data_IF_995816754274
#
_entry.id   IF_995816754274
#
_cell.length_a   1.000
_cell.length_b   1.000
_cell.length_c   1.000
_cell.angle_alpha   90.00
_cell.angle_beta   90.00
_cell.angle_gamma   90.00
#
_symmetry.space_group_name_H-M   'P 1'
#
loop_
_entity.id
_entity.type
_entity.pdbx_description
1 polymer ?
#
# COMPACT_ATOMS: atom_id res chain seq x y z
N UNK A 1 -27.99 -12.63 2.39
CA UNK A 1 -26.82 -12.63 1.89
C UNK A 1 -25.86 -12.17 2.92
N UNK A 2 -24.32 -12.87 2.80
CA UNK A 2 -23.25 -12.30 3.73
C UNK A 2 -22.91 -10.92 3.79
N UNK A 3 -22.54 -10.05 4.39
CA UNK A 3 -21.54 -9.02 4.75
C UNK A 3 -20.54 -9.13 4.02
N UNK A 4 -19.93 -7.65 3.42
CA UNK A 4 -18.82 -7.76 2.52
C UNK A 4 -17.61 -8.60 3.51
N UNK A 5 -17.25 -8.30 4.74
CA UNK A 5 -16.80 -9.19 5.83
C UNK A 5 -16.61 -10.26 5.54
N UNK A 6 -17.76 -11.07 5.64
CA UNK A 6 -17.74 -12.50 5.41
C UNK A 6 -17.08 -13.05 3.87
N UNK A 7 -17.81 -12.19 2.99
CA UNK A 7 -17.44 -12.71 1.60
C UNK A 7 -15.77 -12.50 1.44
N UNK A 8 -15.46 -11.18 1.89
CA UNK A 8 -13.80 -11.21 2.04
C UNK A 8 -13.03 -12.52 3.03
N UNK A 9 -13.31 -13.17 4.15
CA UNK A 9 -12.77 -13.76 4.72
C UNK A 9 -13.07 -15.32 3.74
N UNK A 10 -14.30 -15.48 3.33
CA UNK A 10 -14.30 -16.78 3.07
C UNK A 10 -13.16 -16.75 1.63
N UNK A 11 -13.04 -16.16 1.26
CA UNK A 11 -12.17 -15.70 -0.24
C UNK A 11 -10.73 -15.74 0.54
N UNK A 12 -10.35 -14.98 1.34
CA UNK A 12 -9.23 -15.35 2.04
C UNK A 12 -8.30 -17.11 2.24
N UNK A 13 -10.09 -17.50 2.51
CA UNK A 13 -9.50 -18.64 3.39
C UNK A 13 -9.43 -19.93 1.95
N UNK A 14 -10.27 -19.51 0.80
CA UNK A 14 -10.33 -20.47 -0.71
C UNK A 14 -9.04 -20.36 -1.34
N UNK A 15 -8.92 -18.97 -1.13
CA UNK A 15 -7.12 -19.06 -1.67
C UNK A 15 -6.64 -19.33 -0.96
N UNK A 16 -5.96 -19.05 0.22
CA UNK A 16 -4.77 -19.91 1.05
C UNK A 16 -5.40 -21.41 0.77
N UNK A 17 -6.16 -22.34 1.09
CA UNK A 17 -6.28 -23.83 0.82
C UNK A 17 -6.11 -24.45 -0.44
N UNK A 18 -6.54 -23.43 -1.72
CA UNK A 18 -6.64 -24.20 -2.88
C UNK A 18 -5.85 -23.40 -3.66
N UNK A 19 -5.15 -22.23 -3.75
CA UNK A 19 -4.07 -21.32 -4.42
C UNK A 19 -2.37 -21.48 -3.95
N UNK A 20 -2.02 -22.38 -5.06
CA UNK A 20 -0.35 -22.55 -4.92
C UNK A 20 0.34 -21.45 -5.13
N UNK A 21 -0.26 -19.82 -5.43
CA UNK A 21 0.14 -18.94 -5.45
C UNK A 21 0.60 -18.27 -4.22
N UNK A 22 -0.70 -18.40 -3.57
CA UNK A 22 -0.99 -17.26 -2.33
C UNK A 22 -0.49 -17.47 -1.34
N UNK A 23 0.82 -17.07 -1.02
CA UNK A 23 2.06 -16.89 0.39
C UNK A 23 1.08 -16.35 1.25
N UNK A 24 0.09 -15.81 1.79
CA UNK A 24 -0.17 -15.30 2.91
C UNK A 24 -1.67 -14.12 2.22
N UNK A 25 -2.64 -14.10 3.56
CA UNK A 25 -3.02 -13.03 4.18
C UNK A 25 -3.59 -12.30 4.89
N UNK A 26 -4.16 -11.49 5.15
CA UNK A 26 -4.14 -10.22 6.14
C UNK A 26 -2.95 -10.37 6.61
N UNK A 27 -1.72 -9.64 6.14
CA UNK A 27 -0.45 -9.18 6.03
C UNK A 27 -0.14 -8.23 6.96
N UNK A 28 0.32 -7.89 7.90
CA UNK A 28 0.08 -6.57 8.88
C UNK A 28 1.31 -6.08 8.22
N UNK A 29 0.85 -4.39 8.13
CA UNK A 29 1.81 -3.37 7.61
C UNK A 29 1.95 -2.59 8.92
N UNK A 30 3.23 -2.09 9.61
CA UNK A 30 3.72 -1.33 10.54
C UNK A 30 4.65 -0.67 10.03
N UNK A 31 4.45 0.95 10.17
CA UNK A 31 6.33 2.01 10.49
C UNK A 31 5.87 2.95 10.83
N UNK A 32 7.49 3.15 11.47
CA UNK A 32 7.51 4.10 12.45
C UNK A 32 7.91 5.47 11.52
N UNK A 33 7.99 6.37 12.66
CA UNK A 33 8.20 7.89 12.04
C UNK A 33 9.65 7.24 11.39
N UNK A 34 10.48 7.09 11.83
CA UNK A 34 11.82 6.71 11.56
C UNK A 34 11.85 6.15 9.83
N UNK A 35 11.28 5.01 9.82
CA UNK A 35 10.86 4.51 8.69
C UNK A 35 10.26 4.98 7.22
N UNK A 36 8.89 6.04 7.95
CA UNK A 36 8.24 6.86 6.96
C UNK A 36 9.14 7.90 6.37
N UNK A 37 9.98 8.54 7.18
CA UNK A 37 10.75 9.82 6.97
C UNK A 37 12.18 9.21 6.04
N UNK A 38 12.62 8.24 5.92
CA UNK A 38 13.64 7.18 5.35
C UNK A 38 13.05 6.63 3.86
N UNK A 39 11.67 6.55 3.94
CA UNK A 39 11.45 6.17 2.69
C UNK A 39 10.07 7.59 2.04
N UNK A 40 10.36 8.70 2.43
CA UNK A 40 9.89 9.33 2.38
C UNK A 40 10.92 10.83 1.28
N UNK A 41 12.06 10.59 2.22
CA UNK A 41 12.94 11.32 1.60
C UNK A 41 13.71 10.37 0.10
N UNK A 42 13.97 9.16 0.57
CA UNK A 42 14.80 8.18 -0.76
C UNK A 42 13.65 8.25 -2.42
N UNK A 43 12.50 8.27 -1.52
CA UNK A 43 11.40 7.96 -3.15
C UNK A 43 11.03 10.13 -3.43
N UNK A 44 11.15 10.59 -2.65
CA UNK A 44 10.81 12.24 -2.83
C UNK A 44 9.06 12.05 -2.60
N UNK A 45 8.49 11.60 -1.57
CA UNK A 45 7.38 11.54 -1.32
C UNK A 45 6.77 11.75 -0.21
N UNK A 46 5.51 12.12 -0.15
CA UNK A 46 4.45 11.97 1.36
C UNK A 46 3.81 10.28 1.58
N UNK A 47 4.42 10.47 2.25
CA UNK A 47 3.24 8.65 2.90
C UNK A 47 2.45 8.97 3.60
N UNK A 48 2.27 10.11 4.50
CA UNK A 48 1.92 10.07 5.68
C UNK A 48 1.97 12.00 6.24
N UNK A 49 0.60 12.21 5.87
CA UNK A 49 0.42 13.87 5.77
C UNK A 49 0.94 13.95 7.37
N UNK A 50 1.68 15.46 7.77
CA UNK A 50 2.44 15.94 9.18
C UNK A 50 0.62 16.51 9.41
N UNK A 51 1.02 16.29 10.92
CA UNK A 51 -0.32 16.70 11.64
C UNK A 51 0.04 18.10 11.62
N UNK A 52 -0.77 19.19 11.36
CA UNK A 52 -0.69 20.69 11.85
C UNK A 52 -0.36 21.03 13.09
N UNK A 53 0.90 21.55 13.65
CA UNK A 53 1.12 21.49 14.97
C UNK A 53 -0.25 22.51 15.52
N UNK A 54 -0.18 21.99 16.39
CA UNK A 54 -1.37 22.82 17.52
C UNK A 54 -1.22 23.88 17.74
N UNK A 55 -1.48 25.33 17.27
CA UNK A 55 -1.60 26.43 17.85
C UNK A 55 -1.58 26.62 19.34
N UNK A 56 -1.90 26.07 19.92
CA UNK A 56 -2.28 25.76 21.05
C UNK A 56 -1.06 25.42 22.36
N UNK A 57 -0.48 24.40 21.09
CA UNK A 57 0.02 23.09 22.34
C UNK A 57 1.36 23.56 22.43
N UNK A 58 2.63 23.25 23.34
CA UNK A 58 4.06 23.63 23.64
C UNK A 58 4.60 23.29 22.22
N UNK A 59 5.61 23.91 21.75
CA UNK A 59 6.08 24.64 20.61
C UNK A 59 7.10 22.27 20.04
N UNK A 60 6.94 21.68 20.96
CA UNK A 60 7.76 20.63 21.24
C UNK A 60 7.37 19.21 20.63
N UNK A 61 5.95 19.28 20.91
CA UNK A 61 4.87 18.34 20.81
C UNK A 61 4.53 17.93 19.55
N UNK A 62 5.86 17.17 18.64
CA UNK A 62 5.65 16.48 17.34
C UNK A 62 5.12 14.95 17.60
N UNK A 63 4.14 15.04 17.37
CA UNK A 63 3.48 13.70 17.07
C UNK A 63 3.51 12.38 16.28
N UNK A 64 5.06 11.74 16.74
CA UNK A 64 5.11 11.08 15.81
C UNK A 64 4.18 10.31 14.63
N UNK A 65 4.16 9.87 13.61
CA UNK A 65 3.54 9.85 12.34
C UNK A 65 3.50 7.93 12.11
N UNK A 66 2.88 7.06 12.05
CA UNK A 66 2.82 5.57 11.91
C UNK A 66 1.88 5.05 10.39
N UNK A 67 2.62 4.68 10.14
CA UNK A 67 2.02 3.89 8.89
C UNK A 67 1.32 2.22 9.23
N UNK A 68 -0.10 2.05 9.46
CA UNK A 68 -1.10 0.68 9.93
C UNK A 68 -1.64 0.41 8.60
N UNK A 69 -1.83 -0.99 8.40
CA UNK A 69 -2.79 -1.51 7.91
C UNK A 69 -1.98 -3.21 7.09
N UNK A 70 -3.09 -3.32 6.70
CA UNK A 70 -3.58 -5.01 5.93
C UNK A 70 -3.19 -5.28 4.66
N UNK A 71 -2.18 -6.11 4.25
CA UNK A 71 -2.37 -6.60 2.82
C UNK A 71 -3.15 -7.84 2.72
N UNK A 72 -4.43 -7.43 2.12
CA UNK A 72 -5.74 -8.62 2.24
C UNK A 72 -4.62 -9.98 1.55
N UNK A 73 -3.89 -9.94 0.61
CA UNK A 73 -3.33 -11.23 -0.11
C UNK A 73 -2.21 -10.79 -0.46
N UNK A 74 -1.05 -11.83 -0.39
CA UNK A 74 0.40 -11.92 -1.18
C UNK A 74 0.15 -13.32 -1.36
N UNK A 75 0.98 -13.12 -3.27
CA UNK A 75 0.42 -13.86 -4.19
C UNK A 75 2.57 -13.98 -4.46
N UNK A 76 3.19 -15.01 -5.02
CA UNK A 76 4.11 -14.76 -5.69
C UNK A 76 2.96 -15.31 -7.26
N UNK A 77 3.72 -14.66 -8.28
CA UNK A 77 2.92 -14.85 -9.64
C UNK A 77 4.37 -14.60 -10.67
N UNK A 78 4.80 -15.06 -11.68
CA UNK A 78 5.72 -15.42 -12.50
C UNK A 78 7.11 -14.46 -12.30
N UNK A 79 7.81 -14.72 -11.22
CA UNK A 79 8.90 -14.76 -10.54
C UNK A 79 8.67 -12.92 -9.72
N UNK A 80 7.24 -12.34 -9.83
CA UNK A 80 6.90 -11.35 -8.63
C UNK A 80 6.01 -10.93 -7.48
N UNK A 81 6.23 -10.45 -6.59
CA UNK A 81 5.14 -10.64 -5.39
C UNK A 81 4.18 -9.35 -5.97
N UNK A 82 3.09 -10.23 -5.55
CA UNK A 82 1.65 -9.66 -5.92
C UNK A 82 1.24 -9.23 -4.49
N UNK A 83 0.76 -7.52 -3.96
CA UNK A 83 -0.01 -7.39 -3.55
C UNK A 83 -1.55 -6.94 -4.11
N UNK A 84 -2.29 -7.68 -3.25
CA UNK A 84 -4.05 -8.09 -3.89
C UNK A 84 -4.63 -7.19 -2.76
N UNK A 85 -5.45 -6.43 -3.16
CA UNK A 85 -6.91 -5.95 -2.43
C UNK A 85 -8.12 -6.16 -3.03
N UNK A 86 -9.14 -6.64 -2.07
CA UNK A 86 -10.31 -6.73 -2.28
C UNK A 86 -11.04 -5.70 -1.89
N UNK A 87 -11.86 -4.74 -2.95
CA UNK A 87 -12.63 -3.74 -3.20
C UNK A 87 -14.08 -4.31 -3.42
N UNK A 88 -15.36 -4.19 -2.78
CA UNK A 88 -16.40 -4.19 -3.34
C UNK A 88 -17.34 -3.57 -4.72
N UNK A 89 -16.16 -2.44 -4.47
CA UNK A 89 -16.63 -1.27 -5.47
C UNK A 89 -15.36 -0.74 -6.30
N UNK A 90 -14.30 -2.31 -6.46
CA UNK A 90 -13.13 -1.97 -7.72
C UNK A 90 -13.60 -1.03 -8.94
N UNK A 91 -14.12 -0.68 -9.66
CA UNK A 91 -14.81 0.15 -10.41
C UNK A 91 -14.66 1.23 -10.42
N UNK A 92 -15.06 2.05 -9.19
CA UNK A 92 -14.79 3.57 -8.80
C UNK A 92 -13.53 3.59 -7.78
N UNK A 93 -13.58 2.56 -6.64
CA UNK A 93 -12.00 2.90 -5.60
C UNK A 93 -11.07 2.65 -5.95
N UNK A 94 -10.20 3.32 -6.21
CA UNK A 94 -8.94 3.08 -7.14
C UNK A 94 -7.98 3.15 -5.76
N UNK A 95 -7.35 2.08 -5.10
CA UNK A 95 -6.47 2.03 -3.80
C UNK A 95 -5.31 1.94 -4.07
N UNK A 96 -4.46 2.87 -5.32
CA UNK A 96 -3.31 2.61 -5.73
C UNK A 96 -1.90 3.74 -5.21
N UNK A 97 -2.49 5.13 -4.14
CA UNK A 97 -1.99 5.25 -3.14
C UNK A 97 -1.58 4.21 -1.78
N UNK A 98 -2.77 3.63 -1.68
CA UNK A 98 -2.75 2.81 -0.35
C UNK A 98 -1.75 1.49 -0.64
N UNK A 99 -2.30 0.91 -1.81
CA UNK A 99 -1.04 -0.06 -1.94
C UNK A 99 0.23 0.41 -2.41
N UNK A 100 0.54 1.12 -2.79
CA UNK A 100 1.74 2.19 -3.04
C UNK A 100 2.63 1.97 -1.56
N UNK A 101 1.86 2.60 -0.56
CA UNK A 101 2.23 2.29 0.39
C UNK A 101 2.60 1.39 1.16
N UNK A 102 2.08 0.54 0.91
CA UNK A 102 1.80 -1.31 1.84
C UNK A 102 3.02 -1.87 0.63
N UNK A 103 3.62 -1.35 -0.30
CA UNK A 103 4.34 -1.97 -1.47
C UNK A 103 5.74 -1.41 -1.10
N UNK A 104 5.66 0.09 -0.19
CA UNK A 104 6.55 1.16 -0.04
C UNK A 104 7.19 0.17 1.33
N UNK A 105 6.37 0.17 2.18
CA UNK A 105 6.28 -0.69 3.92
C UNK A 105 7.31 -2.12 3.44
N UNK A 106 7.17 -2.77 3.01
CA UNK A 106 7.44 -4.06 2.17
C UNK A 106 8.86 -4.20 1.71
N UNK A 107 9.63 -2.93 1.03
CA UNK A 107 10.84 -2.91 1.25
C UNK A 107 11.84 -2.48 2.17
N UNK A 108 10.63 -1.80 3.21
CA UNK A 108 11.67 -1.80 4.20
C UNK A 108 11.66 -2.70 5.67
N UNK A 109 10.68 -3.62 5.44
CA UNK A 109 10.61 -4.59 6.32
C UNK A 109 10.94 -6.01 5.89
N UNK A 110 11.01 -5.94 4.59
CA UNK A 110 11.79 -7.30 3.96
C UNK A 110 13.16 -7.13 3.44
N UNK A 111 14.23 -7.27 3.94
CA UNK A 111 15.74 -7.19 3.04
C UNK A 111 15.86 -7.79 2.32
N UNK A 112 16.36 -7.12 0.86
CA UNK A 112 16.71 -7.36 -0.03
C UNK A 112 15.54 -7.09 -1.26
N UNK A 113 14.10 -6.77 -0.84
CA UNK A 113 12.96 -6.78 -1.59
C UNK A 113 12.88 -5.75 -2.33
N UNK A 114 12.89 -5.18 -3.38
CA UNK A 114 12.78 -4.34 -4.29
C UNK A 114 11.68 -3.46 -4.78
N UNK A 115 10.94 -2.81 -5.08
CA UNK A 115 9.64 -2.04 -6.12
C UNK A 115 9.79 -2.49 -7.46
N UNK A 116 10.90 -3.02 -7.74
CA UNK A 116 11.01 -3.87 -9.17
C UNK A 116 10.47 -4.89 -9.02
N UNK A 117 10.15 -5.76 -7.79
CA UNK A 117 9.77 -7.33 -7.78
C UNK A 117 8.29 -7.13 -7.19
N UNK A 118 7.68 -5.69 -7.20
CA UNK A 118 6.39 -5.68 -6.59
C UNK A 118 5.45 -5.27 -7.75
N UNK A 119 4.38 -6.01 -7.98
CA UNK A 119 3.03 -5.73 -8.64
C UNK A 119 1.99 -5.47 -7.53
N UNK A 120 1.20 -4.50 -7.90
CA UNK A 120 -0.48 -4.30 -7.07
C UNK A 120 -1.52 -4.45 -8.18
N UNK A 121 -2.34 -5.48 -7.56
CA UNK A 121 -3.96 -5.48 -7.96
C UNK A 121 -4.86 -5.09 -7.14
N UNK A 122 -6.00 -4.23 -7.45
CA UNK A 122 -6.82 -4.63 -6.61
C UNK A 122 -8.10 -5.27 -7.59
N UNK A 123 -9.11 -5.88 -7.08
CA UNK A 123 -10.37 -6.12 -7.27
C UNK A 123 -11.71 -6.59 -7.22
N UNK A 124 -12.55 -7.33 -7.88
CA UNK A 124 -13.85 -7.88 -7.27
C UNK A 124 -14.05 -8.91 -8.22
N UNK A 125 -15.30 -9.16 -8.07
CA UNK A 125 -15.87 -10.69 -8.45
C UNK A 125 -15.75 -10.44 -10.40
N UNK A 126 -16.25 -8.89 -10.93
CA UNK A 126 -16.41 -8.32 -11.98
C UNK A 126 -14.96 -7.82 -13.06
N UNK A 127 -14.39 -7.44 -11.75
CA UNK A 127 -13.04 -6.38 -12.62
C UNK A 127 -11.65 -6.65 -11.68
N UNK A 128 -10.55 -6.90 -12.66
CA UNK A 128 -9.43 -6.78 -11.87
C UNK A 128 -8.08 -5.95 -12.22
N UNK A 129 -7.96 -4.78 -11.68
CA UNK A 129 -7.21 -4.05 -12.26
C UNK A 129 -5.42 -3.92 -11.71
N UNK A 130 -4.26 -4.12 -11.97
CA UNK A 130 -2.95 -4.40 -12.10
C UNK A 130 -2.28 -3.09 -12.30
N UNK A 131 -0.97 -2.77 -11.12
CA UNK A 131 -0.28 -1.37 -11.72
C UNK A 131 1.33 -1.75 -11.33
N UNK A 132 2.21 -1.58 -11.19
CA UNK A 132 3.60 -1.02 -10.69
C UNK A 132 3.48 -0.03 -10.18
N UNK A 133 3.55 -0.32 -8.72
CA UNK A 133 3.86 1.22 -7.75
C UNK A 133 4.90 1.84 -8.18
N UNK A 134 6.29 0.87 -8.73
CA UNK A 134 7.09 2.34 -8.90
C UNK A 134 6.52 2.83 -10.26
N UNK A 135 5.59 2.83 -11.14
CA UNK A 135 5.37 3.87 -12.03
C UNK A 135 4.15 4.86 -11.44
N UNK A 136 3.75 4.36 -10.21
CA UNK A 136 2.92 5.51 -9.56
C UNK A 136 3.46 6.40 -9.13
N UNK A 137 4.78 6.33 -8.21
CA UNK A 137 5.90 7.12 -7.93
C UNK A 137 6.55 8.02 -8.38
N UNK A 138 6.56 7.71 -9.94
CA UNK A 138 6.83 8.10 -11.25
C UNK A 138 6.35 9.61 -11.20
N UNK A 139 4.62 8.96 -11.60
CA UNK A 139 3.75 9.93 -11.59
C UNK A 139 3.41 11.10 -10.55
N UNK A 140 3.81 10.74 -9.40
CA UNK A 140 3.42 11.55 -8.14
C UNK A 140 4.65 12.84 -8.71
N UNK A 141 6.16 12.38 -8.70
CA UNK A 141 7.18 13.45 -8.92
C UNK A 141 7.24 14.32 -9.91
N UNK A 142 6.54 13.77 -11.25
CA UNK A 142 6.03 15.08 -12.28
C UNK A 142 5.33 15.53 -12.21
N UNK A 143 4.07 15.16 -11.19
CA UNK A 143 3.30 16.22 -10.74
C UNK A 143 3.75 17.37 -10.04
N UNK A 144 4.99 17.14 -9.26
CA UNK A 144 5.27 18.11 -7.96
C UNK A 144 6.28 18.87 -8.95
N UNK A 145 7.36 18.44 -9.90
CA UNK A 145 8.16 19.62 -10.89
C UNK A 145 7.20 20.51 -11.66
N UNK A 146 5.72 20.58 -12.38
CA UNK A 146 4.95 20.96 -12.84
C UNK A 146 4.12 22.03 -12.17
N UNK A 147 4.78 22.20 -10.98
CA UNK A 147 3.72 23.19 -10.03
C UNK A 147 4.55 24.37 -9.67
N UNK A 148 6.19 24.05 -9.90
CA UNK A 148 7.25 25.42 -9.73
C UNK A 148 7.65 26.20 -10.83
N UNK A 149 6.98 26.18 -11.82
CA UNK A 149 6.90 27.00 -12.87
C UNK A 149 6.03 28.05 -13.11
N UNK A 150 4.63 28.40 -12.36
CA UNK A 150 3.79 29.57 -12.18
C UNK A 150 3.98 30.29 -11.45
#
# INVERSE_FOLDING_TARGET
MGSNHQRHARLQRFLLTNDACTLAVEVPIWLDEDAISALEAEHSITLVAKHPADPAGPASAHKPRHLTGHIDFLQIRHGALHLLDYKPDARTNRPVAQLTGYALALTWLVPGLSLFDIKCAWFNEAVYNEFFPRKALRGVRTRTCATVNA
#
